data_IF_730641436392
#
_entry.id   IF_730641436392
#
_cell.length_a   1.000
_cell.length_b   1.000
_cell.length_c   1.000
_cell.angle_alpha   90.00
_cell.angle_beta   90.00
_cell.angle_gamma   90.00
#
_symmetry.space_group_name_H-M   'P 1'
#
loop_
_entity.id
_entity.type
_entity.pdbx_description
1 polymer ?
#
# COMPACT_ATOMS: atom_id res chain seq x y z
N UNK A 1 8.61 2.51 16.72
CA UNK A 1 7.54 2.17 17.77
C UNK A 1 8.28 1.84 18.72
N UNK A 2 8.47 0.70 18.97
CA UNK A 2 9.42 -0.30 20.08
C UNK A 2 9.93 0.93 21.32
N UNK A 3 10.85 2.37 20.59
CA UNK A 3 11.61 2.39 21.87
C UNK A 3 10.47 3.67 21.91
N UNK A 4 9.83 3.75 21.98
CA UNK A 4 8.43 4.79 22.66
C UNK A 4 7.61 4.53 23.25
N UNK A 5 7.26 3.16 23.05
CA UNK A 5 6.07 2.39 23.80
C UNK A 5 7.35 1.74 24.99
N UNK A 6 8.51 1.43 24.88
CA UNK A 6 9.25 1.29 25.81
C UNK A 6 9.34 2.28 27.18
N UNK A 7 9.46 3.96 26.27
CA UNK A 7 9.77 4.98 27.00
C UNK A 7 8.20 5.47 27.66
N UNK A 8 7.44 4.80 27.33
CA UNK A 8 5.95 5.44 28.16
C UNK A 8 6.00 4.38 28.92
N UNK A 9 6.04 2.82 28.89
CA UNK A 9 5.53 1.96 29.68
C UNK A 9 6.93 2.38 30.87
N UNK A 10 7.91 2.75 31.12
CA UNK A 10 8.89 2.63 31.99
C UNK A 10 8.95 4.49 33.02
N UNK A 11 7.90 5.21 32.14
CA UNK A 11 8.01 6.38 32.65
C UNK A 11 6.37 6.37 33.70
N UNK A 12 5.54 5.38 32.81
CA UNK A 12 4.18 4.87 33.86
C UNK A 12 4.62 4.16 35.09
N UNK A 13 5.77 3.50 35.26
CA UNK A 13 6.02 2.78 35.86
C UNK A 13 6.83 3.24 37.11
N UNK A 14 7.84 4.23 36.86
CA UNK A 14 8.26 5.55 37.50
C UNK A 14 7.60 6.39 38.15
N UNK A 15 6.26 6.74 37.50
CA UNK A 15 5.66 8.00 37.68
C UNK A 15 4.14 6.70 38.94
N UNK A 16 4.02 5.58 38.83
CA UNK A 16 3.68 4.77 40.26
C UNK A 16 4.30 4.91 41.15
N UNK A 17 6.06 4.11 40.64
CA UNK A 17 6.27 3.66 42.35
C UNK A 17 6.69 5.53 43.17
N UNK A 18 6.84 6.61 42.50
CA UNK A 18 7.39 7.87 42.95
C UNK A 18 6.16 8.27 43.44
N UNK A 19 4.48 8.03 43.37
CA UNK A 19 3.14 8.52 44.06
C UNK A 19 3.30 7.33 45.16
N UNK A 20 3.38 6.16 45.04
CA UNK A 20 3.15 5.33 45.86
C UNK A 20 4.38 4.82 47.33
N UNK A 21 5.41 5.24 46.99
CA UNK A 21 7.30 5.20 47.55
C UNK A 21 7.34 6.28 48.17
N UNK A 22 7.40 6.18 49.57
CA UNK A 22 8.21 7.25 50.22
C UNK A 22 9.60 7.43 49.52
N UNK A 23 9.63 8.66 49.22
CA UNK A 23 11.22 9.55 48.75
C UNK A 23 12.54 9.36 49.71
N UNK A 24 13.12 8.11 49.36
CA UNK A 24 14.28 7.43 49.90
C UNK A 24 15.57 6.86 49.33
N UNK A 25 16.26 6.24 49.58
CA UNK A 25 17.21 6.02 49.43
C UNK A 25 16.36 4.28 48.52
N UNK A 26 16.01 3.85 48.44
CA UNK A 26 15.27 2.88 48.17
C UNK A 26 14.85 2.80 46.99
N UNK A 27 13.50 4.06 47.27
CA UNK A 27 12.93 4.52 45.88
C UNK A 27 14.29 5.18 44.87
N UNK A 28 15.30 5.39 44.93
CA UNK A 28 16.24 6.57 44.32
C UNK A 28 16.55 5.22 43.47
N UNK A 29 17.09 3.92 44.12
CA UNK A 29 17.63 2.72 43.51
C UNK A 29 16.85 1.95 42.54
N UNK A 30 15.54 1.72 42.62
CA UNK A 30 14.12 1.51 41.80
C UNK A 30 14.75 3.05 40.62
N UNK A 31 14.12 3.67 40.69
CA UNK A 31 14.01 4.43 39.60
C UNK A 31 15.86 4.86 38.55
N UNK A 32 17.09 4.77 39.56
CA UNK A 32 18.16 4.44 38.91
C UNK A 32 17.92 2.92 38.19
N UNK A 33 17.63 1.47 38.34
CA UNK A 33 17.24 1.09 37.76
C UNK A 33 16.37 0.79 35.93
N UNK A 34 15.20 1.80 36.76
CA UNK A 34 14.59 2.31 35.38
C UNK A 34 15.38 2.90 34.35
N UNK A 35 16.43 3.55 34.76
CA UNK A 35 16.86 4.89 33.88
C UNK A 35 18.11 4.14 32.73
N UNK A 36 18.61 2.99 34.10
CA UNK A 36 19.50 1.90 33.34
C UNK A 36 18.75 1.08 31.82
N UNK A 37 17.46 0.94 32.22
CA UNK A 37 16.19 0.70 30.89
C UNK A 37 16.54 1.29 30.00
N UNK A 38 16.47 2.72 30.70
CA UNK A 38 15.95 3.42 29.21
C UNK A 38 17.61 3.42 28.57
N UNK A 39 19.04 3.65 28.71
CA UNK A 39 19.86 3.96 29.02
C UNK A 39 19.95 2.70 27.27
N UNK A 40 19.93 1.21 27.71
CA UNK A 40 19.65 0.17 27.30
C UNK A 40 19.20 0.40 25.75
N UNK A 41 18.03 0.91 26.18
CA UNK A 41 16.94 0.83 25.01
C UNK A 41 17.58 2.01 23.89
N UNK A 42 17.61 3.06 24.71
CA UNK A 42 18.49 4.36 23.82
C UNK A 42 19.42 3.91 22.68
N UNK A 43 20.57 3.00 23.18
CA UNK A 43 21.52 2.04 22.44
C UNK A 43 21.03 0.96 21.08
N UNK A 44 19.55 0.65 21.55
CA UNK A 44 19.16 -0.07 20.03
C UNK A 44 18.58 0.60 19.30
N UNK A 45 17.76 2.10 20.04
CA UNK A 45 17.26 3.39 18.89
C UNK A 45 17.87 3.61 18.27
N UNK A 46 19.51 4.17 18.89
CA UNK A 46 20.42 4.59 17.99
C UNK A 46 21.06 3.55 16.85
N UNK A 47 21.38 2.04 16.59
CA UNK A 47 21.33 1.16 16.00
C UNK A 47 20.50 1.19 14.83
N UNK A 48 18.91 1.26 15.24
CA UNK A 48 18.02 0.50 14.60
C UNK A 48 18.02 1.19 13.47
N UNK A 49 18.38 3.06 13.56
CA UNK A 49 18.07 4.13 12.79
C UNK A 49 19.32 4.11 11.28
N UNK A 50 20.05 3.61 11.58
CA UNK A 50 21.21 2.71 10.90
C UNK A 50 21.00 2.05 9.38
N UNK A 51 21.01 2.30 8.44
CA UNK A 51 20.66 1.30 7.12
C UNK A 51 20.83 0.31 6.99
N UNK A 52 21.90 -0.28 7.83
CA UNK A 52 22.36 -1.75 7.68
C UNK A 52 22.87 -1.86 9.31
N UNK A 53 21.25 -2.00 10.34
CA UNK A 53 21.61 -2.33 11.70
C UNK A 53 21.88 -4.05 11.61
N UNK A 54 22.74 -4.26 12.76
CA UNK A 54 23.14 -5.60 12.76
C UNK A 54 21.80 -6.27 13.32
N UNK A 55 21.56 -7.91 13.00
CA UNK A 55 20.24 -8.42 13.73
C UNK A 55 20.63 -8.83 14.59
N UNK A 56 21.59 -9.28 15.10
CA UNK A 56 21.77 -9.93 16.93
C UNK A 56 21.29 -8.39 17.97
N UNK A 57 21.41 -7.08 17.86
CA UNK A 57 20.99 -6.26 18.39
C UNK A 57 20.13 -6.17 19.03
N UNK A 58 18.72 -6.70 18.88
CA UNK A 58 17.66 -7.49 19.07
C UNK A 58 17.51 -7.98 20.38
N UNK A 59 18.31 -9.08 19.87
CA UNK A 59 18.39 -10.18 20.79
C UNK A 59 19.58 -10.10 22.00
N UNK A 60 20.78 -9.03 21.56
CA UNK A 60 21.31 -8.24 22.99
C UNK A 60 20.82 -7.69 23.67
N UNK A 61 20.19 -6.45 23.39
CA UNK A 61 19.33 -5.42 24.22
C UNK A 61 18.33 -6.48 24.67
N UNK A 62 17.62 -7.22 24.42
CA UNK A 62 16.50 -8.08 25.00
C UNK A 62 17.04 -8.84 26.17
N UNK A 63 18.18 -9.53 26.03
CA UNK A 63 18.60 -10.26 26.91
C UNK A 63 18.73 -9.54 27.84
N UNK A 64 20.18 -8.57 28.13
CA UNK A 64 20.35 -7.18 29.14
C UNK A 64 19.09 -7.08 29.73
N UNK A 65 17.96 -6.95 29.36
CA UNK A 65 16.95 -6.26 29.64
C UNK A 65 16.52 -7.52 30.68
N UNK A 66 15.90 -8.42 30.02
CA UNK A 66 15.63 -9.42 30.76
C UNK A 66 16.13 -9.81 32.18
N UNK A 67 17.45 -10.08 32.14
CA UNK A 67 18.43 -10.35 33.04
C UNK A 67 18.83 -9.80 33.79
N UNK A 68 18.76 -8.32 33.82
CA UNK A 68 18.74 -6.82 34.54
C UNK A 68 17.67 -7.32 35.27
N UNK A 69 16.34 -6.75 34.71
CA UNK A 69 15.24 -6.94 35.39
C UNK A 69 14.77 -8.49 36.51
N UNK A 70 15.38 -9.62 35.69
CA UNK A 70 15.53 -10.66 36.83
C UNK A 70 16.03 -10.36 38.01
N UNK A 71 17.08 -9.67 37.67
CA UNK A 71 18.50 -9.86 39.01
C UNK A 71 17.85 -8.92 40.01
N UNK A 72 16.94 -7.58 38.85
CA UNK A 72 16.72 -6.37 39.79
C UNK A 72 15.20 -7.11 41.40
N UNK A 73 14.28 -7.99 40.12
CA UNK A 73 13.11 -8.65 41.03
C UNK A 73 13.60 -9.39 41.90
N UNK A 74 14.52 -10.13 42.13
CA UNK A 74 15.12 -11.50 42.88
C UNK A 74 15.90 -10.62 43.78
N UNK A 75 16.14 -10.26 43.61
CA UNK A 75 17.63 -9.36 44.82
C UNK A 75 17.12 -8.38 45.44
N UNK A 76 17.22 -8.93 47.20
CA UNK A 76 16.56 -7.74 48.03
C UNK A 76 16.84 -6.38 47.73
N UNK A 77 16.38 -5.35 47.75
CA UNK A 77 16.78 -3.81 47.69
C UNK A 77 17.69 -3.45 48.64
N UNK A 78 19.08 -3.03 48.55
CA UNK A 78 19.98 -2.82 49.48
C UNK A 78 19.75 -1.48 50.50
N UNK A 79 18.88 -0.99 50.03
CA UNK A 79 18.47 0.50 50.52
C UNK A 79 17.62 0.69 51.22
N UNK A 80 16.90 -0.35 51.29
CA UNK A 80 15.61 -0.63 52.54
C UNK A 80 15.76 -0.49 53.82
N UNK A 81 15.09 0.40 54.40
CA UNK A 81 15.47 0.41 55.94
C UNK A 81 15.20 -0.94 56.75
N UNK A 82 13.94 -2.12 56.12
CA UNK A 82 14.48 -3.44 56.69
C UNK A 82 14.43 -4.40 55.36
N UNK A 83 15.70 -4.84 55.38
CA UNK A 83 15.84 -6.14 54.06
C UNK A 83 14.83 -6.73 54.20
N UNK A 84 13.82 -6.88 53.55
CA UNK A 84 13.18 -8.42 53.04
C UNK A 84 13.95 -9.66 52.83
N UNK A 85 13.61 -10.62 53.38
CA UNK A 85 14.36 -12.06 52.94
C UNK A 85 14.04 -12.07 51.30
N UNK A 86 14.74 -12.65 50.37
CA UNK A 86 14.66 -12.90 49.42
C UNK A 86 12.85 -13.76 48.34
N UNK A 87 13.16 -14.37 49.19
CA UNK A 87 11.77 -15.27 49.19
C UNK A 87 10.45 -14.87 49.49
N UNK A 88 10.39 -13.10 49.93
CA UNK A 88 8.96 -12.77 50.17
C UNK A 88 9.39 -11.58 48.61
N UNK A 89 10.04 -11.22 48.03
CA UNK A 89 10.65 -10.22 46.95
C UNK A 89 9.48 -11.34 45.60
N UNK A 90 9.58 -13.12 45.83
CA UNK A 90 9.05 -13.94 45.20
C UNK A 90 7.71 -13.59 45.10
N UNK A 91 6.89 -13.40 46.53
CA UNK A 91 5.54 -12.84 46.72
C UNK A 91 4.87 -11.87 45.86
N UNK A 92 5.84 -10.68 46.29
CA UNK A 92 4.97 -9.62 45.78
C UNK A 92 4.63 -9.36 44.63
N UNK A 93 4.64 -10.35 43.69
CA UNK A 93 3.55 -10.22 42.72
C UNK A 93 4.45 -9.53 41.58
N UNK A 94 5.74 -9.16 41.57
CA UNK A 94 7.14 -8.22 40.68
C UNK A 94 7.77 -9.06 38.93
N UNK A 95 7.03 -10.57 39.09
CA UNK A 95 7.06 -11.17 38.02
C UNK A 95 6.25 -10.51 36.95
N UNK A 96 4.95 -9.83 37.26
CA UNK A 96 3.84 -8.97 36.03
C UNK A 96 5.16 -8.23 35.05
N UNK A 97 5.77 -7.02 35.85
CA UNK A 97 7.05 -6.28 34.66
C UNK A 97 7.84 -7.37 34.03
N UNK A 98 8.10 -8.42 33.83
CA UNK A 98 8.92 -9.83 33.03
C UNK A 98 8.00 -9.75 31.82
N UNK A 99 6.85 -9.72 32.12
CA UNK A 99 5.87 -9.93 31.04
C UNK A 99 5.26 -8.68 30.11
N UNK A 100 5.95 -7.36 30.61
CA UNK A 100 5.83 -6.42 29.92
C UNK A 100 7.00 -6.34 28.88
N UNK A 101 8.12 -7.01 29.28
CA UNK A 101 9.45 -6.70 28.28
C UNK A 101 9.10 -7.90 27.44
N UNK A 102 8.77 -9.21 28.05
CA UNK A 102 8.57 -9.85 26.69
C UNK A 102 7.32 -9.34 25.39
N UNK A 103 6.03 -8.67 25.99
CA UNK A 103 5.33 -8.11 25.10
C UNK A 103 5.90 -7.32 24.40
N UNK A 104 6.51 -6.07 25.16
CA UNK A 104 7.55 -5.21 24.23
C UNK A 104 8.60 -5.67 23.16
N UNK A 105 8.94 -6.54 23.35
CA UNK A 105 9.61 -7.39 22.16
C UNK A 105 9.02 -8.09 21.23
N UNK A 106 7.39 -8.22 21.52
CA UNK A 106 6.91 -8.70 19.98
C UNK A 106 7.00 -7.32 19.06
N UNK A 107 7.15 -6.04 19.60
CA UNK A 107 7.02 -5.07 18.31
C UNK A 107 7.96 -4.98 17.62
N UNK A 108 8.81 -5.67 17.79
CA UNK A 108 9.74 -5.35 16.55
C UNK A 108 10.04 -6.57 15.88
N UNK A 109 9.00 -7.20 15.24
CA UNK A 109 7.69 -8.08 14.48
C UNK A 109 8.89 -9.34 13.83
N UNK A 110 9.39 -10.10 14.91
CA UNK A 110 10.17 -10.61 14.42
C UNK A 110 9.82 -11.71 15.77
N UNK A 111 9.10 -12.79 14.97
CA UNK A 111 8.64 -14.46 16.00
C UNK A 111 9.92 -14.82 16.12
N UNK A 112 10.95 -15.04 16.01
CA UNK A 112 12.14 -15.82 16.30
C UNK A 112 12.40 -14.68 17.58
N UNK A 113 12.62 -13.78 17.60
CA UNK A 113 12.84 -12.71 18.74
C UNK A 113 11.95 -12.97 19.77
N UNK A 114 10.35 -13.23 19.57
CA UNK A 114 9.33 -13.56 20.74
C UNK A 114 9.42 -14.44 21.24
N UNK A 115 9.77 -15.51 20.72
CA UNK A 115 9.76 -16.92 21.59
C UNK A 115 11.49 -16.95 22.22
N UNK A 116 12.25 -16.42 21.49
CA UNK A 116 13.52 -16.43 22.33
C UNK A 116 13.61 -15.77 23.83
N UNK A 117 12.99 -14.33 23.65
CA UNK A 117 12.59 -13.67 25.11
C UNK A 117 11.52 -14.20 25.92
N UNK A 118 10.50 -14.94 25.37
CA UNK A 118 10.03 -15.62 26.23
C UNK A 118 10.70 -17.07 26.72
N UNK A 119 11.62 -17.50 25.71
CA UNK A 119 12.28 -18.94 26.98
C UNK A 119 13.05 -18.24 27.38
N UNK A 120 13.98 -17.08 27.48
CA UNK A 120 14.75 -16.68 27.60
C UNK A 120 14.07 -16.16 29.59
N UNK A 121 13.02 -15.43 29.46
CA UNK A 121 12.21 -14.75 30.40
C UNK A 121 12.19 -16.18 31.70
N UNK A 122 11.56 -17.15 30.96
CA UNK A 122 11.17 -18.24 31.68
C UNK A 122 12.81 -19.10 32.31
N UNK A 123 13.91 -18.80 31.78
CA UNK A 123 15.25 -19.85 32.43
C UNK A 123 15.63 -18.85 33.04
N UNK A 124 15.60 -17.53 32.97
CA UNK A 124 16.47 -16.29 34.03
C UNK A 124 15.91 -16.75 35.09
N UNK A 125 14.29 -16.63 35.04
CA UNK A 125 13.02 -16.70 36.41
C UNK A 125 13.37 -17.88 36.90
N UNK A 126 13.67 -18.99 36.11
CA UNK A 126 13.69 -20.40 36.86
C UNK A 126 15.49 -20.65 37.93
N UNK A 127 16.06 -19.92 37.14
CA UNK A 127 17.61 -19.85 37.77
C UNK A 127 17.51 -19.09 39.08
N UNK A 128 17.04 -17.75 38.98
CA UNK A 128 16.55 -16.11 39.65
C UNK A 128 15.81 -17.28 40.83
N UNK A 129 14.87 -18.21 40.71
CA UNK A 129 13.81 -18.96 41.97
C UNK A 129 15.03 -19.82 42.66
N UNK A 130 15.92 -20.34 41.90
CA UNK A 130 16.35 -21.86 42.08
C UNK A 130 17.52 -21.15 43.60
N UNK A 131 18.01 -19.79 42.92
CA UNK A 131 19.26 -18.80 43.70
C UNK A 131 18.13 -19.04 45.02
N UNK A 132 17.16 -18.24 44.89
CA UNK A 132 16.39 -17.85 46.36
C UNK A 132 16.00 -19.51 47.12
N UNK A 133 15.80 -20.34 46.25
CA UNK A 133 15.01 -22.01 47.14
C UNK A 133 16.77 -22.42 47.60
N UNK A 134 18.21 -22.27 47.22
CA UNK A 134 19.45 -22.74 47.68
C UNK A 134 19.56 -21.57 48.70
N UNK A 135 19.08 -20.98 48.84
CA UNK A 135 19.63 -19.44 49.75
C UNK A 135 19.43 -20.44 51.59
N UNK A 136 20.89 -20.19 52.66
CA UNK A 136 20.21 -20.68 53.41
C UNK A 136 19.03 -19.90 54.28
N UNK A 137 18.03 -20.82 54.88
CA UNK A 137 16.93 -20.40 55.69
C UNK A 137 15.71 -20.60 54.68
N UNK A 138 15.63 -20.30 53.59
CA UNK A 138 14.40 -20.72 52.41
C UNK A 138 13.55 -22.09 53.22
N UNK A 139 12.33 -21.64 53.08
CA UNK A 139 11.66 -22.67 53.62
C UNK A 139 10.76 -23.27 52.30
N UNK A 140 10.63 -24.33 52.03
CA UNK A 140 9.68 -25.10 50.94
C UNK A 140 8.99 -26.07 51.55
N UNK A 141 7.42 -26.37 50.96
CA UNK A 141 6.75 -27.74 51.75
C UNK A 141 7.44 -28.69 51.06
N UNK A 142 7.52 -29.91 52.70
CA UNK A 142 8.00 -31.10 51.91
C UNK A 142 6.99 -31.48 51.18
N UNK A 143 5.85 -31.40 51.09
CA UNK A 143 4.54 -32.09 50.44
C UNK A 143 4.03 -31.15 49.48
N UNK A 144 2.97 -31.89 48.77
CA UNK A 144 2.06 -30.36 48.30
C UNK A 144 1.59 -29.54 48.66
N UNK A 145 1.62 -28.35 48.68
CA UNK A 145 1.15 -27.36 49.80
C UNK A 145 -0.35 -27.31 50.04
N UNK A 146 -0.83 -27.51 48.30
CA UNK A 146 -2.55 -27.97 48.41
C UNK A 146 -3.58 -28.99 49.49
N UNK A 147 -2.53 -29.98 49.69
CA UNK A 147 -2.76 -31.15 50.25
C UNK A 147 -2.56 -30.82 51.88
N UNK A 148 -2.04 -29.83 52.84
CA UNK A 148 -1.86 -29.63 53.75
C UNK A 148 -3.30 -29.08 54.36
N UNK A 149 -3.45 -28.84 55.39
CA UNK A 149 -4.72 -28.72 56.60
C UNK A 149 -4.64 -26.72 56.31
N UNK A 150 -5.72 -26.34 56.24
CA UNK A 150 -5.43 -24.71 55.90
C UNK A 150 -4.65 -23.68 57.23
N UNK A 151 -4.59 -24.52 58.65
CA UNK A 151 -3.57 -24.12 59.44
C UNK A 151 -2.11 -23.82 59.42
N UNK A 152 -1.59 -25.16 58.66
CA UNK A 152 -0.39 -25.31 58.23
C UNK A 152 0.30 -24.47 57.22
N UNK A 153 -1.09 -24.42 56.24
CA UNK A 153 -0.60 -23.64 54.84
C UNK A 153 -0.68 -22.37 55.72
N UNK A 154 -1.69 -22.11 56.65
CA UNK A 154 -1.30 -20.00 56.63
C UNK A 154 0.21 -20.12 57.37
N UNK A 155 0.27 -21.20 58.37
CA UNK A 155 1.86 -20.84 59.09
C UNK A 155 2.58 -20.58 57.96
N UNK A 156 2.85 -21.25 57.01
CA UNK A 156 3.79 -21.46 56.29
C UNK A 156 3.83 -19.91 55.18
N UNK A 157 2.40 -19.65 54.83
CA UNK A 157 2.55 -18.39 54.53
C UNK A 157 2.93 -16.91 54.87
N UNK A 158 2.66 -17.50 56.47
CA UNK A 158 2.98 -15.89 57.37
C UNK A 158 4.79 -16.04 57.52
N UNK A 159 5.37 -17.31 57.12
CA UNK A 159 7.53 -17.87 57.14
C UNK A 159 7.60 -16.44 55.71
N UNK A 160 8.22 -15.59 56.82
CA UNK A 160 9.01 -14.38 55.40
C UNK A 160 9.76 -15.26 54.36
N UNK A 161 10.79 -16.61 54.86
CA UNK A 161 11.26 -17.47 54.30
C UNK A 161 10.57 -18.21 53.22
N UNK A 162 9.55 -18.45 53.49
CA UNK A 162 8.29 -19.66 52.70
C UNK A 162 8.55 -19.13 50.70
N UNK A 163 8.45 -20.12 49.96
CA UNK A 163 8.69 -20.44 48.91
C UNK A 163 7.42 -21.18 48.35
N UNK A 164 6.98 -20.60 47.75
CA UNK A 164 5.69 -21.48 46.69
C UNK A 164 6.30 -21.68 45.65
N UNK A 165 6.78 -22.78 45.66
CA UNK A 165 7.47 -23.27 44.13
C UNK A 165 6.49 -23.69 43.62
N UNK A 166 4.85 -24.35 43.42
CA UNK A 166 4.23 -24.24 42.76
C UNK A 166 3.30 -23.29 42.05
N UNK A 167 3.31 -21.78 42.77
CA UNK A 167 3.10 -20.51 42.01
C UNK A 167 4.52 -20.33 41.22
N UNK A 168 5.22 -20.32 41.53
CA UNK A 168 6.68 -20.21 40.71
C UNK A 168 6.78 -21.14 39.54
N UNK A 169 6.44 -22.09 39.45
CA UNK A 169 6.42 -22.84 38.63
C UNK A 169 5.58 -22.70 37.54
N UNK A 170 4.04 -22.23 38.24
CA UNK A 170 3.03 -21.56 37.32
C UNK A 170 3.30 -20.24 36.43
N UNK A 171 4.53 -19.03 37.01
CA UNK A 171 4.92 -18.10 36.56
C UNK A 171 5.76 -18.54 35.14
N UNK A 172 6.61 -19.90 35.64
CA UNK A 172 7.08 -19.79 34.27
C UNK A 172 6.30 -20.30 33.12
N UNK A 173 5.36 -21.31 33.55
CA UNK A 173 4.25 -21.65 32.47
C UNK A 173 3.33 -20.31 31.81
N UNK A 174 3.47 -20.01 32.45
CA UNK A 174 2.21 -18.31 32.50
C UNK A 174 3.10 -17.93 31.01
N UNK A 175 5.02 -17.00 31.22
CA UNK A 175 5.73 -16.78 30.63
C UNK A 175 5.95 -17.31 29.13
N UNK A 176 5.85 -18.64 29.14
CA UNK A 176 5.92 -19.39 28.33
C UNK A 176 4.89 -19.42 27.04
N UNK A 177 3.87 -19.80 27.61
CA UNK A 177 2.49 -19.26 26.81
C UNK A 177 2.22 -18.20 26.20
N UNK A 178 2.49 -16.48 27.35
CA UNK A 178 2.91 -15.71 26.22
C UNK A 178 3.72 -15.32 25.47
N UNK A 179 5.07 -15.65 25.54
CA UNK A 179 5.65 -15.56 24.65
C UNK A 179 5.41 -16.37 23.58
N UNK A 180 4.67 -17.61 23.04
CA UNK A 180 4.57 -18.53 22.39
C UNK A 180 3.07 -17.79 21.55
N UNK A 181 2.14 -16.43 22.82
CA UNK A 181 0.64 -16.29 22.10
C UNK A 181 1.16 -14.87 21.06
N UNK A 182 2.76 -14.36 21.89
CA UNK A 182 3.06 -12.68 20.96
C UNK A 182 3.83 -13.45 19.43
N UNK A 183 4.50 -14.65 19.93
CA UNK A 183 5.00 -15.06 18.53
C UNK A 183 4.00 -15.30 17.26
N UNK A 184 2.99 -16.04 17.84
CA UNK A 184 1.96 -16.31 16.95
C UNK A 184 1.06 -15.15 16.33
N UNK A 185 0.57 -14.13 17.28
CA UNK A 185 0.67 -12.89 16.67
C UNK A 185 1.43 -11.91 16.23
N UNK A 186 2.89 -11.83 16.23
CA UNK A 186 3.36 -11.25 15.28
C UNK A 186 3.99 -11.80 14.19
N UNK A 187 3.55 -13.56 13.78
CA UNK A 187 3.49 -14.22 12.94
C UNK A 187 2.69 -13.81 11.82
N UNK A 188 1.48 -14.02 12.75
CA UNK A 188 0.55 -13.48 12.04
C UNK A 188 -0.15 -11.87 11.05
N UNK A 189 0.27 -10.91 12.21
CA UNK A 189 0.41 -9.67 11.59
C UNK A 189 1.79 -9.82 10.81
N UNK A 190 2.69 -10.14 10.04
CA UNK A 190 3.44 -10.54 9.82
C UNK A 190 2.91 -10.33 8.61
N UNK A 191 2.41 -12.06 8.24
CA UNK A 191 2.04 -12.13 7.05
C UNK A 191 0.90 -11.87 6.20
N UNK A 192 -0.05 -11.34 7.04
CA UNK A 192 -1.17 -9.79 6.71
C UNK A 192 -0.73 -8.83 6.36
N UNK A 193 0.82 -8.11 6.37
CA UNK A 193 1.02 -6.81 6.09
C UNK A 193 2.24 -7.84 4.57
N UNK A 194 2.69 -8.30 4.75
CA UNK A 194 3.33 -9.13 3.39
C UNK A 194 2.14 -9.58 2.02
N UNK A 195 0.67 -10.23 2.57
CA UNK A 195 0.17 -10.11 1.49
C UNK A 195 -0.43 -8.93 0.63
N UNK A 196 -0.86 -7.99 2.15
CA UNK A 196 -1.48 -6.35 1.22
C UNK A 196 -0.50 -5.96 0.88
N UNK A 197 0.94 -6.22 1.17
CA UNK A 197 2.26 -5.09 0.18
C UNK A 197 2.01 -5.85 -1.42
N UNK A 198 1.85 -7.02 -1.45
CA UNK A 198 1.92 -7.74 -2.44
C UNK A 198 0.81 -7.76 -3.24
N UNK A 199 -0.61 -7.04 -2.91
CA UNK A 199 -1.90 -6.95 -3.71
C UNK A 199 -1.34 -5.44 -4.09
N UNK A 200 -1.34 -4.88 -3.59
CA UNK A 200 -0.61 -3.44 -3.50
C UNK A 200 0.05 -3.14 -4.67
N UNK A 201 1.21 -4.00 -4.63
CA UNK A 201 2.39 -3.69 -5.46
C UNK A 201 1.34 -4.65 -7.07
N UNK A 202 0.89 -5.60 -6.62
CA UNK A 202 0.14 -6.04 -8.30
C UNK A 202 -1.16 -4.98 -8.64
N UNK A 203 -1.71 -3.84 -8.13
CA UNK A 203 -2.39 -3.09 -8.18
C UNK A 203 -2.14 -2.11 -8.84
N UNK A 204 -0.82 -1.77 -8.15
CA UNK A 204 -0.12 -0.72 -8.93
C UNK A 204 0.14 -1.16 -10.59
N UNK A 205 0.50 -2.83 -10.41
CA UNK A 205 1.58 -2.98 -11.89
C UNK A 205 0.11 -2.64 -12.63
N UNK A 206 -0.67 -3.21 -12.56
CA UNK A 206 -1.91 -3.18 -13.00
C UNK A 206 -2.14 -1.85 -13.56
N UNK A 207 -2.10 -0.67 -12.81
CA UNK A 207 -2.59 0.87 -13.40
C UNK A 207 -1.54 1.26 -13.81
N UNK A 208 -0.61 0.86 -14.30
CA UNK A 208 -0.02 1.06 -15.39
C UNK A 208 -0.07 0.26 -16.72
N UNK A 209 -0.99 -0.17 -16.66
CA UNK A 209 -1.28 -1.06 -18.08
C UNK A 209 -2.18 -0.70 -18.25
N UNK A 210 -3.40 -0.37 -17.31
CA UNK A 210 -5.21 -0.57 -17.25
C UNK A 210 -5.38 0.93 -16.89
N UNK A 211 -6.53 1.63 -17.16
CA UNK A 211 -7.05 2.68 -16.74
C UNK A 211 -8.05 2.76 -15.25
N UNK A 212 -7.82 3.38 -14.03
CA UNK A 212 -8.24 3.05 -12.85
C UNK A 212 -9.20 2.15 -12.47
N UNK A 213 -10.54 2.73 -13.79
CA UNK A 213 -11.70 1.90 -13.68
C UNK A 213 -11.90 0.64 -13.93
N UNK A 214 -11.00 0.03 -14.73
CA UNK A 214 -10.44 -1.39 -15.24
C UNK A 214 -9.58 -2.06 -14.16
N UNK A 215 -8.54 -1.34 -13.62
CA UNK A 215 -7.75 -1.82 -12.33
C UNK A 215 -9.20 -2.46 -11.18
N UNK A 216 -9.76 -1.27 -10.77
CA UNK A 216 -10.71 -1.53 -9.81
C UNK A 216 -11.50 -2.73 -10.08
N UNK A 217 -12.12 -2.88 -11.12
CA UNK A 217 -12.88 -4.48 -11.49
C UNK A 217 -11.65 -5.37 -11.45
N UNK A 218 -10.73 -5.45 -12.34
CA UNK A 218 -10.14 -6.33 -12.30
C UNK A 218 -9.10 -6.83 -10.71
N UNK A 219 -9.17 -5.92 -9.92
CA UNK A 219 -9.10 -6.15 -8.58
C UNK A 219 -10.15 -7.06 -7.76
N UNK A 220 -11.21 -6.48 -7.97
CA UNK A 220 -12.53 -7.17 -7.41
C UNK A 220 -13.27 -8.47 -7.71
N UNK A 221 -12.94 -9.06 -8.65
CA UNK A 221 -13.71 -9.82 -9.37
C UNK A 221 -12.64 -11.36 -9.59
N UNK A 222 -13.23 -12.34 -9.10
CA UNK A 222 -12.02 -14.12 -9.55
C UNK A 222 -12.36 -13.98 -10.81
N UNK A 223 -12.84 -13.38 -11.57
CA UNK A 223 -12.79 -13.49 -13.69
C UNK A 223 -12.25 -12.23 -13.97
N UNK A 224 -11.40 -11.54 -13.71
CA UNK A 224 -10.42 -9.87 -13.93
C UNK A 224 -11.14 -9.69 -15.32
N UNK A 225 -11.60 -10.34 -16.43
CA UNK A 225 -11.87 -9.76 -17.72
C UNK A 225 -13.70 -10.57 -18.01
N UNK A 226 -14.10 -11.25 -17.70
CA UNK A 226 -15.44 -11.65 -17.65
C UNK A 226 -15.39 -12.51 -18.49
N UNK A 227 -16.98 -12.99 -18.70
CA UNK A 227 -16.86 -13.67 -20.08
C UNK A 227 -16.75 -12.43 -21.51
N UNK A 228 -16.79 -13.65 -22.72
CA UNK A 228 -16.54 -12.71 -23.76
C UNK A 228 -18.05 -12.42 -24.06
N UNK A 229 -18.28 -11.08 -24.13
CA UNK A 229 -19.96 -10.48 -24.11
C UNK A 229 -19.44 -9.27 -25.48
N UNK A 230 -20.75 -8.97 -25.79
CA UNK A 230 -21.13 -7.81 -27.20
C UNK A 230 -21.75 -6.73 -26.62
N UNK A 231 -21.35 -5.47 -26.66
CA UNK A 231 -21.39 -4.26 -25.79
C UNK A 231 -21.19 -3.23 -26.92
N UNK A 232 -22.19 -2.23 -26.60
CA UNK A 232 -22.26 -0.94 -27.29
C UNK A 232 -21.47 0.01 -26.81
N UNK A 233 -20.39 0.55 -27.72
CA UNK A 233 -19.17 1.31 -26.95
C UNK A 233 -18.96 2.42 -27.91
N UNK A 234 -18.52 3.38 -26.94
CA UNK A 234 -17.68 4.90 -28.43
C UNK A 234 -16.36 3.90 -28.06
N UNK A 235 -15.42 3.95 -29.44
CA UNK A 235 -14.42 4.10 -29.99
C UNK A 235 -13.67 5.43 -30.52
N UNK A 236 -11.88 5.38 -29.74
CA UNK A 236 -11.80 6.80 -30.63
C UNK A 236 -10.18 6.32 -30.97
N UNK A 237 -9.14 6.61 -31.93
CA UNK A 237 -8.03 6.93 -32.55
C UNK A 237 -7.93 8.37 -32.24
N UNK A 238 -6.93 8.51 -31.94
CA UNK A 238 -5.75 9.75 -32.08
C UNK A 238 -4.48 9.62 -32.69
N UNK A 239 -4.07 10.45 -33.40
CA UNK A 239 -2.59 10.28 -34.05
C UNK A 239 -2.04 11.29 -34.21
N UNK A 240 -0.86 11.45 -34.13
CA UNK A 240 -0.14 12.53 -34.61
C UNK A 240 0.07 13.30 -36.04
N UNK A 241 -0.28 13.96 -36.71
CA UNK A 241 0.55 14.68 -38.37
C UNK A 241 1.54 14.86 -38.74
N UNK A 242 1.75 13.66 -39.40
CA UNK A 242 3.51 14.00 -40.22
C UNK A 242 4.41 13.25 -39.25
N UNK A 243 4.33 12.23 -38.16
CA UNK A 243 5.10 11.77 -36.79
C UNK A 243 6.26 10.34 -37.94
N UNK A 244 6.01 10.03 -38.62
CA UNK A 244 6.75 9.46 -39.49
C UNK A 244 7.79 10.08 -40.44
N UNK A 245 7.79 11.51 -40.39
CA UNK A 245 8.42 12.33 -41.50
C UNK A 245 9.40 12.82 -39.91
N UNK A 246 9.07 13.14 -38.87
CA UNK A 246 9.28 13.47 -37.73
C UNK A 246 10.70 12.43 -37.08
N UNK A 247 9.80 11.37 -37.28
CA UNK A 247 10.83 10.29 -36.99
C UNK A 247 12.23 10.00 -37.61
N UNK A 248 12.02 10.52 -38.79
CA UNK A 248 12.96 10.44 -39.66
C UNK A 248 14.13 11.51 -39.70
N UNK A 249 13.87 12.18 -38.89
CA UNK A 249 14.77 13.54 -39.33
C UNK A 249 15.03 13.78 -37.70
N UNK A 250 14.79 12.85 -37.04
CA UNK A 250 15.06 13.61 -35.08
C UNK A 250 15.73 11.98 -34.85
N UNK A 251 16.74 12.70 -33.61
CA UNK A 251 17.25 11.36 -32.69
C UNK A 251 16.09 10.75 -32.42
N UNK A 252 16.50 8.85 -31.71
CA UNK A 252 15.41 8.11 -31.68
C UNK A 252 14.42 8.84 -29.91
N UNK A 253 15.75 9.75 -28.96
CA UNK A 253 15.87 9.38 -27.75
C UNK A 253 14.64 11.12 -28.25
N UNK A 254 14.84 11.97 -29.21
CA UNK A 254 13.66 12.84 -29.28
C UNK A 254 12.04 12.33 -29.19
N UNK A 255 12.21 11.37 -30.52
CA UNK A 255 10.92 10.50 -31.27
C UNK A 255 10.21 10.08 -29.78
N UNK A 256 11.25 9.45 -29.37
CA UNK A 256 10.59 8.97 -27.31
C UNK A 256 10.24 9.61 -26.33
N UNK A 257 10.93 11.01 -26.46
CA UNK A 257 10.45 11.96 -25.46
C UNK A 257 9.02 12.46 -25.89
N UNK A 258 9.11 12.95 -27.45
CA UNK A 258 7.65 13.59 -28.01
C UNK A 258 6.51 12.19 -27.62
N UNK A 259 6.38 11.02 -28.11
CA UNK A 259 5.75 10.37 -27.62
C UNK A 259 5.08 10.33 -26.38
N UNK A 260 6.45 10.00 -25.37
CA UNK A 260 5.98 9.94 -23.90
C UNK A 260 5.34 10.93 -23.49
N UNK A 261 5.17 12.29 -24.11
CA UNK A 261 4.70 13.69 -23.38
C UNK A 261 3.43 13.90 -24.34
N UNK A 262 3.31 12.97 -25.42
CA UNK A 262 1.92 13.14 -26.03
C UNK A 262 1.01 12.25 -25.49
N UNK A 263 1.69 10.74 -25.24
CA UNK A 263 0.18 9.65 -24.54
C UNK A 263 0.26 10.00 -23.31
N UNK A 264 0.80 11.07 -22.15
CA UNK A 264 0.65 11.11 -21.09
C UNK A 264 -0.48 12.14 -21.40
N UNK A 265 -0.69 12.98 -21.74
CA UNK A 265 -1.13 13.80 -22.07
C UNK A 265 -2.46 13.39 -22.58
N UNK A 266 -2.51 12.78 -23.96
CA UNK A 266 -3.54 12.03 -24.58
C UNK A 266 -4.37 11.32 -23.15
N UNK A 267 -3.45 10.50 -22.65
CA UNK A 267 -4.21 9.57 -21.45
C UNK A 267 -4.56 10.56 -20.66
N UNK A 268 -4.07 11.47 -20.07
CA UNK A 268 -4.78 12.37 -19.35
C UNK A 268 -6.34 12.94 -19.39
N UNK A 269 -6.32 13.88 -20.82
CA UNK A 269 -7.77 13.52 -21.16
C UNK A 269 -8.64 12.68 -21.24
N UNK A 270 -8.47 11.62 -22.18
CA UNK A 270 -9.00 10.34 -21.79
C UNK A 270 -9.72 9.81 -20.29
N UNK A 271 -8.82 9.55 -19.63
CA UNK A 271 -9.50 9.68 -17.98
C UNK A 271 -9.80 10.87 -17.29
N UNK A 272 -10.14 12.31 -17.84
CA UNK A 272 -10.32 13.01 -17.45
C UNK A 272 -12.32 12.96 -17.75
N UNK A 273 -12.07 12.33 -18.98
CA UNK A 273 -13.46 12.09 -19.67
C UNK A 273 -14.31 10.48 -19.36
N UNK A 274 -13.49 10.30 -17.68
CA UNK A 274 -13.97 8.86 -17.55
C UNK A 274 -13.91 8.07 -19.05
N UNK A 275 -12.84 7.43 -19.78
CA UNK A 275 -12.58 7.02 -20.44
C UNK A 275 -11.43 5.91 -20.82
N UNK A 276 -11.24 4.81 -21.41
CA UNK A 276 -10.50 3.26 -21.19
C UNK A 276 -9.11 3.86 -21.67
N UNK A 277 -7.95 3.99 -21.82
CA UNK A 277 -6.84 3.73 -23.01
C UNK A 277 -6.52 2.55 -23.18
N UNK A 278 -6.92 1.72 -24.14
CA UNK A 278 -6.87 0.44 -24.60
C UNK A 278 -5.50 -0.14 -25.27
N UNK A 279 -5.11 1.01 -26.36
CA UNK A 279 -3.70 1.10 -26.87
C UNK A 279 -3.06 1.45 -27.31
N UNK A 280 -1.44 1.46 -27.13
CA UNK A 280 -0.90 2.48 -28.06
C UNK A 280 -0.18 1.63 -29.31
N UNK A 281 -0.43 2.38 -30.23
CA UNK A 281 0.02 1.65 -31.84
C UNK A 281 1.18 3.47 -32.36
N UNK A 282 2.61 2.77 -31.90
CA UNK A 282 3.31 3.96 -32.36
C UNK A 282 2.66 5.23 -31.89
N UNK A 283 2.79 6.44 -32.73
CA UNK A 283 1.81 7.49 -32.41
C UNK A 283 0.62 7.65 -31.97
N UNK A 284 -0.20 6.50 -32.26
CA UNK A 284 -1.45 6.36 -32.05
C UNK A 284 -2.43 6.25 -30.79
N UNK A 285 -3.10 6.47 -30.52
CA UNK A 285 -4.06 6.35 -29.01
C UNK A 285 -5.60 6.02 -29.57
N UNK A 286 -5.64 4.78 -28.93
CA UNK A 286 -6.95 4.10 -29.10
C UNK A 286 -7.34 4.01 -27.84
N UNK A 287 -8.67 4.50 -27.92
CA UNK A 287 -9.46 4.90 -26.56
C UNK A 287 -10.94 4.43 -26.45
N UNK A 288 -11.28 4.26 -25.44
CA UNK A 288 -12.53 3.24 -25.17
C UNK A 288 -13.48 3.94 -24.39
N UNK A 289 -15.14 4.20 -24.68
CA UNK A 289 -16.34 4.49 -23.61
C UNK A 289 -17.17 3.89 -23.68
N UNK A 290 -17.01 3.13 -22.13
CA UNK A 290 -18.43 2.13 -22.07
C UNK A 290 -17.74 0.86 -21.46
N UNK A 291 -16.57 0.67 -21.35
CA UNK A 291 -15.15 -0.36 -20.93
C UNK A 291 -14.69 0.12 -19.67
N UNK A 292 -14.88 -0.89 -18.79
CA UNK A 292 -15.68 -2.56 -19.02
C UNK A 292 -17.11 -2.47 -18.89
N UNK A 293 -18.02 -1.31 -18.36
CA UNK A 293 -19.36 -1.50 -17.98
C UNK A 293 -19.90 -0.33 -18.98
N UNK A 294 -20.96 0.01 -19.91
CA UNK A 294 -21.56 0.74 -20.70
C UNK A 294 -22.09 2.00 -19.55
N UNK A 295 -22.04 2.79 -19.63
CA UNK A 295 -22.82 4.09 -18.99
C UNK A 295 -23.43 4.77 -19.95
N UNK A 296 -24.14 5.84 -19.50
CA UNK A 296 -25.55 6.65 -20.20
C UNK A 296 -25.06 7.50 -21.28
N UNK A 297 -23.93 7.80 -21.03
CA UNK A 297 -22.85 8.61 -21.96
C UNK A 297 -21.65 8.79 -22.66
N UNK A 298 -21.33 7.61 -22.56
CA UNK A 298 -20.24 7.28 -23.54
C UNK A 298 -20.12 7.34 -24.42
N UNK A 299 -21.20 7.88 -25.50
CA UNK A 299 -21.01 8.69 -26.66
C UNK A 299 -20.73 10.11 -26.44
N UNK A 300 -21.17 10.59 -26.08
CA UNK A 300 -21.21 12.13 -25.50
C UNK A 300 -19.84 12.16 -24.94
N UNK A 301 -19.44 11.92 -23.71
CA UNK A 301 -17.90 11.66 -23.07
C UNK A 301 -16.91 11.15 -24.16
N UNK A 302 -17.56 10.58 -25.30
CA UNK A 302 -16.16 10.28 -26.69
C UNK A 302 -16.37 11.62 -27.51
N UNK A 303 -17.23 11.86 -27.52
CA UNK A 303 -16.88 13.79 -28.32
C UNK A 303 -16.59 14.64 -27.27
N UNK A 304 -16.58 14.76 -26.15
CA UNK A 304 -15.95 15.48 -25.88
C UNK A 304 -14.26 15.43 -25.04
N UNK A 305 -13.99 14.00 -25.02
CA UNK A 305 -12.91 13.98 -24.86
C UNK A 305 -12.24 14.28 -26.62
N UNK A 306 -12.44 13.97 -27.56
CA UNK A 306 -11.94 14.33 -29.06
C UNK A 306 -12.07 16.01 -28.94
N UNK A 307 -13.10 16.96 -29.15
CA UNK A 307 -12.63 18.02 -28.55
C UNK A 307 -11.50 18.66 -27.64
N UNK A 308 -11.74 17.97 -26.55
CA UNK A 308 -10.87 18.34 -25.22
C UNK A 308 -9.23 17.87 -25.77
N UNK A 309 -8.61 16.71 -26.56
CA UNK A 309 -7.73 16.62 -27.18
C UNK A 309 -6.95 17.21 -27.82
N UNK A 310 -7.41 17.93 -28.87
CA UNK A 310 -7.40 19.61 -29.61
C UNK A 310 -7.23 20.28 -29.09
N UNK A 311 -7.96 20.46 -27.52
CA UNK A 311 -8.10 21.54 -27.41
C UNK A 311 -6.34 21.91 -26.44
N UNK A 312 -5.98 20.86 -25.44
CA UNK A 312 -4.49 19.89 -25.02
C UNK A 312 -3.93 20.30 -25.98
N UNK A 313 -3.95 20.05 -27.32
CA UNK A 313 -2.64 19.99 -27.71
C UNK A 313 -2.29 21.37 -27.80
N UNK A 314 -3.38 22.28 -28.33
CA UNK A 314 -3.54 24.04 -28.62
C UNK A 314 -2.48 24.03 -27.73
N UNK A 315 -2.75 24.47 -26.19
CA UNK A 315 -2.15 24.39 -25.16
C UNK A 315 -0.51 24.10 -25.27
N UNK A 316 -0.67 22.97 -25.25
CA UNK A 316 0.95 21.97 -25.90
C UNK A 316 1.63 23.50 -26.21
N UNK A 317 0.88 23.43 -27.89
CA UNK A 317 1.71 24.01 -29.11
C UNK A 317 2.36 25.44 -28.49
N UNK A 318 1.20 26.33 -27.54
CA UNK A 318 1.76 27.80 -26.94
C UNK A 318 3.34 27.28 -26.51
N UNK A 319 3.48 26.09 -25.46
CA UNK A 319 4.88 26.10 -24.92
C UNK A 319 5.79 25.33 -25.57
N UNK A 320 5.02 24.71 -27.03
CA UNK A 320 6.36 23.98 -28.11
C UNK A 320 7.03 25.17 -28.04
N UNK A 321 6.05 25.81 -29.32
CA UNK A 321 6.75 27.27 -30.12
C UNK A 321 7.58 28.12 -29.24
N UNK A 322 6.96 28.58 -27.63
CA UNK A 322 7.85 29.17 -26.62
C UNK A 322 9.37 28.89 -26.55
N UNK A 323 9.47 27.62 -26.75
CA UNK A 323 10.88 26.72 -26.66
C UNK A 323 11.30 26.23 -27.81
N UNK A 324 11.24 26.73 -28.71
CA UNK A 324 11.84 26.94 -30.34
C UNK A 324 11.27 25.50 -31.08
N UNK A 325 10.35 24.71 -30.14
CA UNK A 325 9.72 23.75 -31.37
C UNK A 325 8.36 23.76 -32.12
N UNK A 326 8.36 23.16 -33.21
CA UNK A 326 7.70 23.11 -34.11
C UNK A 326 6.27 22.71 -33.66
N UNK A 327 4.94 23.33 -34.02
CA UNK A 327 3.85 22.87 -33.78
C UNK A 327 3.26 21.68 -33.93
N UNK A 328 2.55 21.32 -33.05
CA UNK A 328 1.82 19.56 -33.58
C UNK A 328 0.69 19.68 -34.20
N UNK A 329 -0.18 18.69 -34.64
CA UNK A 329 -1.45 18.27 -34.75
C UNK A 329 -1.85 17.30 -34.90
N UNK A 330 -2.96 16.98 -34.44
CA UNK A 330 -3.45 15.99 -34.42
C UNK A 330 -5.01 15.62 -35.01
N UNK A 331 -5.10 14.11 -35.86
CA UNK A 331 -6.08 13.57 -36.26
C UNK A 331 -6.91 12.40 -35.52
N UNK A 332 -8.12 12.52 -35.30
CA UNK A 332 -9.12 12.13 -34.47
C UNK A 332 -10.29 11.55 -35.57
N UNK A 333 -10.63 10.28 -35.23
CA UNK A 333 -11.44 8.95 -35.54
C UNK A 333 -12.56 8.74 -34.71
N UNK A 334 -13.83 9.21 -34.54
CA UNK A 334 -14.69 8.25 -33.48
C UNK A 334 -15.75 7.59 -34.09
N UNK A 335 -16.22 6.84 -33.62
CA UNK A 335 -17.25 5.49 -33.91
C UNK A 335 -17.82 5.05 -32.72
N UNK A 336 -19.52 5.06 -32.46
CA UNK A 336 -20.05 4.26 -31.84
C UNK A 336 -20.68 3.41 -32.30
N UNK A 337 -20.92 2.11 -31.55
CA UNK A 337 -21.47 0.74 -32.12
C UNK A 337 -21.32 -0.78 -31.01
N UNK A 338 -21.66 -1.72 -31.57
CA UNK A 338 -21.51 -2.67 -31.27
C UNK A 338 -19.81 -3.65 -31.37
N UNK A 339 -18.76 -4.19 -30.26
CA UNK A 339 -18.14 -4.76 -30.27
C UNK A 339 -18.14 -5.69 -29.56
N UNK A 340 -16.91 -7.02 -29.53
CA UNK A 340 -16.84 -8.20 -28.10
C UNK A 340 -15.95 -7.76 -27.65
N UNK A 341 -15.71 -7.53 -26.50
CA UNK A 341 -15.00 -7.46 -25.57
C UNK A 341 -14.45 -9.03 -24.89
N UNK A 342 -13.28 -9.08 -24.44
CA UNK A 342 -13.08 -10.37 -23.87
C UNK A 342 -11.21 -10.38 -23.71
N UNK A 343 -11.25 -11.66 -23.06
CA UNK A 343 -9.68 -11.96 -22.63
C UNK A 343 -8.97 -12.61 -24.09
N UNK A 344 -8.08 -12.34 -25.17
CA UNK A 344 -7.40 -13.24 -26.20
C UNK A 344 -6.01 -13.13 -25.53
N UNK A 345 -5.66 -14.48 -25.70
CA UNK A 345 -4.51 -14.98 -25.83
C UNK A 345 -4.37 -16.31 -24.99
N UNK A 346 -2.78 -16.68 -24.43
CA UNK A 346 -2.83 -17.49 -23.79
C UNK A 346 -3.28 -17.64 -22.24
N UNK A 347 -2.83 -19.02 -21.23
CA UNK A 347 -2.90 -18.61 -19.59
C UNK A 347 -2.19 -17.30 -19.04
N UNK A 348 -0.82 -17.75 -19.99
CA UNK A 348 0.48 -16.72 -19.29
C UNK A 348 0.42 -15.61 -19.63
N UNK A 349 -0.36 -14.95 -20.46
CA UNK A 349 -0.38 -13.66 -21.41
C UNK A 349 -1.60 -13.47 -22.05
N UNK A 350 -2.48 -13.02 -21.29
CA UNK A 350 -4.09 -12.79 -21.36
C UNK A 350 -3.72 -11.35 -21.21
N UNK A 351 -4.35 -10.87 -22.57
CA UNK A 351 -4.90 -9.07 -22.92
C UNK A 351 -6.32 -8.89 -23.31
N UNK A 352 -6.99 -8.14 -22.54
CA UNK A 352 -8.13 -7.18 -22.73
C UNK A 352 -8.29 -6.93 -24.20
N UNK A 353 -9.36 -7.74 -25.08
CA UNK A 353 -9.43 -7.16 -26.53
C UNK A 353 -10.94 -6.33 -26.59
N UNK A 354 -10.63 -5.80 -27.17
CA UNK A 354 -12.07 -4.73 -27.81
C UNK A 354 -11.63 -4.92 -29.29
N UNK A 355 -12.80 -5.74 -29.84
CA UNK A 355 -13.03 -6.38 -31.33
C UNK A 355 -14.12 -6.23 -31.77
N UNK A 356 -14.10 -5.75 -32.95
CA UNK A 356 -15.36 -5.50 -33.89
C UNK A 356 -15.18 -4.58 -35.06
N UNK A 357 -16.51 -4.33 -36.15
CA UNK A 357 -16.21 -3.47 -36.97
C UNK A 357 -16.20 -2.16 -36.48
N UNK A 358 -16.70 -1.63 -35.43
CA UNK A 358 -16.80 -0.34 -35.17
C UNK A 358 -15.61 0.18 -34.75
N UNK A 359 -14.36 -0.81 -34.17
CA UNK A 359 -12.78 -0.46 -34.06
C UNK A 359 -11.95 0.19 -35.24
N UNK A 360 -12.63 -1.11 -36.29
CA UNK A 360 -12.13 -0.81 -37.88
C UNK A 360 -12.38 0.89 -38.22
N UNK A 361 -13.53 0.97 -38.38
CA UNK A 361 -14.61 1.95 -38.78
C UNK A 361 -13.42 3.13 -37.87
N UNK A 362 -13.42 3.57 -36.89
CA UNK A 362 -12.83 4.29 -36.12
C UNK A 362 -11.75 4.78 -36.16
N UNK A 363 -10.81 3.91 -36.72
CA UNK A 363 -9.59 4.20 -37.04
C UNK A 363 -9.20 4.47 -38.71
N UNK A 364 -10.62 4.05 -39.34
CA UNK A 364 -10.72 4.82 -40.64
C UNK A 364 -11.37 6.17 -40.98
N UNK A 365 -12.05 6.45 -39.75
CA UNK A 365 -12.08 7.90 -40.03
C UNK A 365 -11.02 8.50 -39.36
N UNK A 366 -10.63 8.62 -38.31
CA UNK A 366 -9.04 8.61 -38.27
C UNK A 366 -8.23 9.03 -39.48
N UNK A 367 -8.13 8.18 -40.30
CA UNK A 367 -7.50 8.57 -41.73
C UNK A 367 -7.88 9.50 -42.56
N UNK A 368 -9.58 8.62 -42.28
CA UNK A 368 -9.87 9.94 -43.66
C UNK A 368 -10.47 11.26 -43.53
N UNK A 369 -9.61 11.47 -42.03
CA UNK A 369 -8.89 13.30 -41.59
C UNK A 369 -8.06 13.76 -42.62
N UNK A 370 -7.28 13.49 -43.13
CA UNK A 370 -6.52 13.79 -44.23
C UNK A 370 -6.81 14.32 -45.57
N UNK A 371 -8.37 13.21 -45.47
CA UNK A 371 -8.94 13.52 -47.03
C UNK A 371 -9.97 14.82 -47.14
N UNK A 372 -10.14 14.75 -46.27
CA UNK A 372 -11.12 15.85 -45.70
C UNK A 372 -10.51 17.06 -45.27
N UNK A 373 -9.15 17.21 -45.09
CA UNK A 373 -8.29 18.46 -44.05
C UNK A 373 -9.39 18.97 -42.70
N UNK A 374 -9.62 17.68 -42.19
CA UNK A 374 -10.46 18.12 -40.83
C UNK A 374 -9.66 17.46 -39.20
N UNK A 375 -9.58 17.73 -38.38
CA UNK A 375 -9.06 17.83 -37.43
C UNK A 375 -10.08 16.24 -36.98
N UNK A 376 -11.30 16.34 -36.64
CA UNK A 376 -11.60 14.90 -36.20
C UNK A 376 -12.72 14.50 -36.93
N UNK A 377 -13.25 13.39 -37.38
CA UNK A 377 -14.16 12.62 -38.11
C UNK A 377 -15.02 11.88 -37.56
N UNK A 378 -16.48 12.05 -36.84
CA UNK A 378 -16.98 11.59 -36.27
C UNK A 378 -18.16 10.30 -37.20
N UNK A 379 -18.44 8.93 -37.22
CA UNK A 379 -19.22 8.22 -37.56
C UNK A 379 -20.89 8.52 -36.97
N UNK A 380 -21.84 8.93 -37.98
CA UNK A 380 -23.19 9.22 -37.53
C UNK A 380 -24.10 8.02 -36.51
N UNK A 381 -23.39 7.55 -36.33
CA UNK A 381 -23.83 6.63 -35.57
C UNK A 381 -23.58 6.75 -33.52
N UNK A 382 -22.47 7.35 -33.28
CA UNK A 382 -22.00 8.73 -32.89
C UNK A 382 -22.62 9.33 -32.13
N UNK A 383 -22.89 10.03 -33.41
CA UNK A 383 -23.74 11.91 -32.91
C UNK A 383 -25.63 11.20 -32.81
N UNK A 384 -25.71 10.25 -33.26
CA UNK A 384 -27.15 9.42 -32.78
C UNK A 384 -27.07 8.83 -32.06
N UNK A 385 -26.20 8.46 -31.15
CA UNK A 385 -25.81 7.88 -29.78
C UNK A 385 -25.99 9.10 -28.91
N UNK A 386 -24.63 9.99 -29.03
CA UNK A 386 -24.97 11.13 -28.03
C UNK A 386 -26.50 12.12 -28.22
N UNK A 387 -27.13 12.12 -29.37
CA UNK A 387 -28.23 12.85 -29.49
C UNK A 387 -29.36 12.17 -28.90
N UNK A 388 -29.31 10.79 -28.68
CA UNK A 388 -30.07 9.97 -27.78
C UNK A 388 -29.60 10.18 -26.27
N UNK A 389 -28.79 10.30 -25.81
CA UNK A 389 -28.35 10.57 -24.37
C UNK A 389 -28.49 11.57 -23.89
N UNK A 390 -29.16 12.69 -24.77
CA UNK A 390 -30.58 14.57 -23.94
C UNK A 390 -29.15 15.24 -22.81
N UNK A 391 -28.39 15.22 -23.22
CA UNK A 391 -27.13 15.63 -22.85
C UNK A 391 -27.29 17.13 -23.64
N UNK A 392 -27.63 17.71 -24.17
CA UNK A 392 -27.55 19.06 -24.74
C UNK A 392 -26.45 19.80 -25.16
N UNK A 393 -25.65 18.59 -26.00
CA UNK A 393 -24.45 18.80 -26.55
C UNK A 393 -24.25 19.80 -27.99
N UNK A 394 -23.91 20.84 -27.82
CA UNK A 394 -23.63 21.80 -28.97
C UNK A 394 -22.46 21.21 -29.58
N UNK A 395 -22.48 20.50 -30.67
CA UNK A 395 -22.11 19.49 -31.73
C UNK A 395 -21.08 20.90 -32.83
N UNK A 396 -20.24 20.89 -32.36
CA UNK A 396 -19.06 21.97 -33.41
C UNK A 396 -19.09 21.07 -35.15
N UNK A 397 -19.04 19.78 -34.80
CA UNK A 397 -18.89 19.21 -36.01
C UNK A 397 -20.14 19.30 -37.21
N UNK A 398 -19.88 19.52 -38.33
CA UNK A 398 -20.71 19.62 -39.50
C UNK A 398 -21.01 18.82 -40.30
N UNK A 399 -21.65 18.47 -40.52
CA UNK A 399 -22.39 16.97 -41.35
C UNK A 399 -21.91 17.29 -42.86
N UNK A 400 -21.35 16.08 -43.51
CA UNK A 400 -20.07 15.83 -44.31
C UNK A 400 -21.15 14.83 -45.70
N UNK A 401 -22.22 14.32 -44.56
CA UNK A 401 -22.31 13.13 -45.72
C UNK A 401 -22.11 12.10 -45.90
N UNK A 402 -22.29 10.73 -46.86
CA UNK A 402 -22.05 9.51 -46.91
C UNK A 402 -20.48 9.59 -47.92
N UNK A 403 -19.48 9.06 -47.00
CA UNK A 403 -17.83 8.84 -47.90
C UNK A 403 -17.71 7.30 -47.81
N UNK A 404 -16.83 6.80 -48.92
CA UNK A 404 -17.00 5.35 -49.23
C UNK A 404 -15.54 5.38 -48.33
N UNK A 405 -15.45 3.88 -47.34
CA UNK A 405 -14.06 4.21 -46.41
C UNK A 405 -13.55 2.36 -47.08
N UNK A 406 -12.55 2.26 -47.06
CA UNK A 406 -11.99 1.27 -47.92
C UNK A 406 -12.03 -0.27 -47.25
N UNK A 407 -12.52 -1.03 -48.05
CA UNK A 407 -13.23 -2.29 -46.93
C UNK A 407 -14.31 -2.66 -46.67
N UNK A 408 -15.38 -1.43 -47.15
CA UNK A 408 -16.61 -1.71 -46.74
C UNK A 408 -17.57 -1.46 -47.75
N UNK A 409 -18.74 -1.98 -48.34
CA UNK A 409 -19.46 -1.95 -49.38
C UNK A 409 -20.47 -0.64 -49.11
N UNK A 410 -20.71 -0.54 -48.09
CA UNK A 410 -21.64 0.50 -47.85
C UNK A 410 -20.82 1.61 -47.63
N UNK A 411 -21.37 3.02 -47.87
CA UNK A 411 -20.65 4.43 -47.03
C UNK A 411 -21.06 4.71 -45.88
N UNK A 412 -19.92 4.69 -45.19
CA UNK A 412 -20.01 5.58 -44.04
C UNK A 412 -20.41 7.06 -43.77
N UNK A 413 -21.84 7.46 -43.00
CA UNK A 413 -22.22 8.90 -43.09
C UNK A 413 -21.05 9.47 -41.87
N UNK A 414 -20.62 10.73 -42.08
CA UNK A 414 -19.49 11.37 -41.34
C UNK A 414 -19.89 12.42 -41.11
N UNK A 415 -19.84 13.16 -39.61
CA UNK A 415 -19.90 14.50 -39.27
C UNK A 415 -17.65 14.94 -39.39
N UNK A 416 -18.06 16.05 -39.43
CA UNK A 416 -16.10 16.57 -39.61
C UNK A 416 -16.25 17.65 -38.49
N UNK A 417 -15.17 17.87 -37.94
CA UNK A 417 -14.83 19.22 -37.11
C UNK A 417 -13.37 19.45 -37.68
N UNK A 418 -13.04 21.13 -37.90
CA UNK A 418 -11.98 21.49 -38.36
C UNK A 418 -11.57 22.29 -37.02
N UNK A 419 -10.38 22.78 -36.76
CA UNK A 419 -9.85 23.65 -36.36
C UNK A 419 -10.57 24.49 -35.94
N UNK A 420 -10.83 25.41 -35.39
CA UNK A 420 -11.55 27.52 -35.38
C UNK A 420 -9.84 28.02 -36.30
N UNK A 421 -9.94 28.56 -36.96
CA UNK A 421 -8.55 28.93 -37.71
C UNK A 421 -8.50 30.43 -36.96
N UNK A 422 -7.36 30.05 -36.08
CA UNK A 422 -6.99 31.09 -35.12
C UNK A 422 -6.36 31.68 -36.39
N UNK A 423 -7.18 32.39 -37.01
CA UNK A 423 -6.01 32.90 -38.41
C UNK A 423 -5.27 34.35 -37.50
N UNK A 424 -3.80 33.69 -37.99
CA UNK A 424 -2.95 35.66 -38.39
C UNK A 424 -2.79 35.78 -37.00
N UNK A 425 -2.27 35.54 -36.19
CA UNK A 425 -1.56 36.27 -35.51
C UNK A 425 0.12 36.16 -34.75
N UNK A 426 0.50 34.73 -35.72
CA UNK A 426 2.03 34.46 -35.36
C UNK A 426 2.96 34.45 -36.77
N UNK A 427 2.01 34.69 -37.57
CA UNK A 427 2.56 35.04 -39.01
C UNK A 427 3.20 36.10 -40.03
N UNK A 428 3.13 37.22 -38.95
CA UNK A 428 3.47 38.84 -39.46
C UNK A 428 4.32 39.33 -38.07
N UNK A 429 5.48 38.40 -37.93
CA UNK A 429 6.40 39.30 -37.34
C UNK A 429 7.36 38.41 -37.45
N UNK A 430 8.62 37.85 -38.23
CA UNK A 430 9.55 37.64 -38.67
C UNK A 430 10.20 38.15 -39.36
#
# INVERSE_FOLDING_TARGET
MQFWARTASLAVISCFFSLISRWDASLLFVLAGLVLFQLVGLIQFRFARRRNAPWWIGYLVGTLDIILLTVLLVTPNPFAQEVAPAAMQLREGSFKFLLIFVCLGALTLSTRLALYLGALAALTWTIGVGWVVFHAGTVIPATNLYSLPMTERLNLYLNPNFVDTFAQATNVLVVLIIGAIMALVVSRSRHLSEDYVKAERARANLARHFSPNVVDQLATDDEPFGPVRRQDIAVLFADIVGFTHYSEDHPAEAVFELLRQFHRRMEQVVFDHHGTVDNYIGDCIMATFGVPQASHDDATRAIRCAEAMIAAIEDWNVQRVSRGYPPLDVRIGAQYGAVVLGAVGSERNLSFAVVGDTVNVASRLQALCRELQANICFGSRLIEAAKAESLGTQLNARDHGPVSIRGRDEPVHVWVEHRAENQSAIAVSA
#
